data_IF_724457474252
#
_entry.id   IF_724457474252
#
_cell.length_a   1.000
_cell.length_b   1.000
_cell.length_c   1.000
_cell.angle_alpha   90.00
_cell.angle_beta   90.00
_cell.angle_gamma   90.00
#
_symmetry.space_group_name_H-M   'P 1'
#
loop_
_entity.id
_entity.type
_entity.pdbx_description
1 polymer ?
#
# COMPACT_ATOMS: atom_id res chain seq x y z
N UNK A 1 -2.94 -16.68 -3.97
CA UNK A 1 -2.96 -17.10 -5.84
C UNK A 1 -2.57 -18.48 -5.68
N UNK A 2 -3.20 -19.53 -6.39
CA UNK A 2 -3.21 -20.95 -7.18
C UNK A 2 -3.09 -21.26 -8.73
N UNK A 3 -2.18 -21.84 -9.36
CA UNK A 3 -2.40 -22.46 -10.34
C UNK A 3 -2.84 -24.00 -10.84
N UNK A 4 -3.29 -24.67 -11.50
CA UNK A 4 -3.69 -26.03 -11.68
C UNK A 4 -4.07 -25.88 -13.37
N UNK A 5 -3.95 -27.19 -13.58
CA UNK A 5 -4.17 -27.82 -14.95
C UNK A 5 -5.47 -27.39 -15.53
N UNK A 6 -6.25 -27.32 -16.56
CA UNK A 6 -7.08 -26.58 -16.90
C UNK A 6 -8.39 -28.28 -17.09
N UNK A 7 -7.54 -28.93 -17.33
CA UNK A 7 -8.24 -30.55 -17.01
C UNK A 7 -9.27 -30.65 -15.49
N UNK A 8 -8.01 -30.42 -14.69
CA UNK A 8 -8.41 -30.77 -13.10
C UNK A 8 -9.05 -29.65 -13.02
N UNK A 9 -9.35 -28.35 -13.54
CA UNK A 9 -10.15 -26.87 -12.95
C UNK A 9 -11.27 -27.56 -13.60
N UNK A 10 -11.31 -27.94 -14.76
CA UNK A 10 -12.46 -27.85 -15.23
C UNK A 10 -13.53 -29.90 -14.56
N UNK A 11 -13.03 -30.43 -14.45
CA UNK A 11 -13.40 -31.65 -13.33
C UNK A 11 -13.67 -31.14 -11.87
N UNK A 12 -12.94 -30.60 -11.34
CA UNK A 12 -13.60 -30.05 -10.15
C UNK A 12 -14.90 -28.97 -10.21
N UNK A 13 -14.79 -27.89 -11.22
CA UNK A 13 -15.89 -27.75 -11.35
C UNK A 13 -17.28 -28.18 -11.79
N UNK A 14 -17.24 -29.56 -12.39
CA UNK A 14 -18.23 -30.30 -12.53
C UNK A 14 -18.96 -31.03 -11.14
N UNK A 15 -17.94 -31.13 -10.32
CA UNK A 15 -17.92 -31.70 -9.25
C UNK A 15 -18.60 -30.61 -7.85
N UNK A 16 -20.10 -30.67 -8.09
CA UNK A 16 -20.36 -29.86 -7.41
C UNK A 16 -20.91 -29.90 -5.56
N UNK A 17 -20.65 -31.62 -5.54
CA UNK A 17 -20.98 -32.12 -4.10
C UNK A 17 -19.55 -31.84 -3.29
N UNK A 18 -18.49 -31.85 -4.08
CA UNK A 18 -17.30 -31.83 -2.98
C UNK A 18 -16.66 -30.09 -3.23
N UNK A 19 -16.72 -29.18 -3.98
CA UNK A 19 -16.92 -27.91 -3.57
C UNK A 19 -17.76 -27.17 -3.04
N UNK A 20 -18.90 -27.97 -2.59
CA UNK A 20 -19.54 -27.64 -1.74
C UNK A 20 -19.34 -27.57 -0.13
N UNK A 21 -19.04 -28.75 -0.29
CA UNK A 21 -18.22 -29.39 1.10
C UNK A 21 -16.54 -28.47 1.61
N UNK A 22 -16.21 -28.44 0.69
CA UNK A 22 -14.37 -27.59 0.80
C UNK A 22 -15.07 -26.36 1.13
N UNK A 23 -15.82 -25.44 0.58
CA UNK A 23 -16.95 -24.29 0.68
C UNK A 23 -17.06 -24.00 2.43
N UNK A 24 -17.68 -25.02 2.23
CA UNK A 24 -18.41 -25.00 4.07
C UNK A 24 -17.33 -25.86 5.37
N UNK A 25 -16.30 -26.61 5.30
CA UNK A 25 -14.97 -26.48 5.73
C UNK A 25 -14.37 -25.25 5.91
N UNK A 26 -13.86 -24.63 5.08
CA UNK A 26 -13.52 -23.47 4.72
C UNK A 26 -14.58 -22.12 5.76
N UNK A 27 -15.67 -21.86 5.53
CA UNK A 27 -16.16 -21.21 6.25
C UNK A 27 -16.27 -21.88 7.30
N UNK A 28 -15.79 -22.85 7.83
CA UNK A 28 -16.58 -23.16 9.70
C UNK A 28 -14.85 -22.87 10.62
N UNK A 29 -13.59 -23.28 9.31
CA UNK A 29 -12.34 -23.02 10.24
C UNK A 29 -12.33 -21.56 9.65
N UNK A 30 -12.68 -20.79 8.97
CA UNK A 30 -12.59 -19.16 9.36
C UNK A 30 -13.00 -18.94 10.02
N UNK A 31 -14.13 -19.31 10.44
CA UNK A 31 -14.93 -18.84 11.62
C UNK A 31 -14.31 -19.34 13.01
N UNK A 32 -13.65 -20.56 13.27
CA UNK A 32 -12.72 -20.72 14.61
C UNK A 32 -11.42 -19.86 14.48
N UNK A 33 -10.75 -19.31 13.58
CA UNK A 33 -9.66 -18.56 13.62
C UNK A 33 -10.28 -16.90 13.74
N UNK A 34 -11.32 -16.69 14.34
CA UNK A 34 -12.16 -15.58 15.01
C UNK A 34 -11.54 -15.57 16.13
N UNK A 35 -10.81 -15.46 16.70
CA UNK A 35 -9.69 -15.00 17.91
C UNK A 35 -10.07 -13.23 18.31
N UNK A 36 -9.89 -13.15 19.01
CA UNK A 36 -10.64 -11.50 19.62
C UNK A 36 -9.75 -10.56 19.05
N UNK A 37 -8.41 -11.36 19.11
CA UNK A 37 -6.80 -10.49 18.63
C UNK A 37 -6.36 -10.03 17.31
N UNK A 38 -7.03 -11.62 16.20
CA UNK A 38 -6.59 -11.69 14.72
C UNK A 38 -7.65 -10.77 14.36
N UNK A 39 -7.50 -9.30 13.59
CA UNK A 39 -8.61 -8.92 12.99
C UNK A 39 -9.36 -9.74 11.48
N UNK A 40 -9.93 -9.85 10.88
CA UNK A 40 -11.20 -10.45 10.28
C UNK A 40 -10.01 -11.64 8.79
N UNK A 41 -10.51 -12.68 9.55
CA UNK A 41 -9.93 -13.44 8.67
C UNK A 41 -9.39 -13.41 7.28
N UNK A 42 -8.64 -13.77 6.62
CA UNK A 42 -8.61 -13.82 5.26
C UNK A 42 -9.37 -14.92 4.77
N UNK A 43 -10.51 -14.72 3.72
CA UNK A 43 -10.73 -16.19 3.33
C UNK A 43 -9.77 -16.45 2.52
N UNK A 44 -8.75 -17.29 2.44
CA UNK A 44 -7.91 -17.82 1.52
C UNK A 44 -8.56 -19.07 0.77
N UNK A 45 -9.61 -18.70 -0.44
CA UNK A 45 -9.98 -19.96 -0.85
C UNK A 45 -9.31 -20.95 -1.63
N UNK A 46 -8.32 -21.71 -0.61
CA UNK A 46 -7.87 -22.78 -1.44
C UNK A 46 -8.58 -24.16 -1.56
N UNK A 47 -8.85 -24.57 -2.55
CA UNK A 47 -9.84 -25.39 -3.15
C UNK A 47 -9.25 -27.00 -3.29
N UNK A 48 -7.66 -27.01 -3.12
CA UNK A 48 -6.73 -27.80 -3.09
C UNK A 48 -7.30 -29.06 -4.29
N UNK A 49 -7.37 -28.39 -5.27
CA UNK A 49 -7.75 -29.12 -7.07
C UNK A 49 -5.70 -29.85 -6.91
N UNK A 50 -6.27 -31.16 -7.39
CA UNK A 50 -5.48 -31.59 -8.10
C UNK A 50 -4.04 -31.12 -8.67
N UNK A 51 -3.15 -31.50 -8.36
CA UNK A 51 -1.82 -30.54 -8.86
C UNK A 51 -1.79 -29.22 -8.90
N UNK A 52 -2.76 -28.93 -7.80
CA UNK A 52 -2.65 -27.28 -7.59
C UNK A 52 -1.04 -27.08 -6.97
N UNK A 53 -0.64 -25.31 -7.27
CA UNK A 53 0.74 -24.87 -6.63
C UNK A 53 0.32 -23.56 -6.67
N UNK A 54 1.23 -23.02 -5.45
CA UNK A 54 1.13 -22.04 -5.26
C UNK A 54 1.84 -21.15 -5.96
N UNK A 55 1.12 -20.11 -6.63
CA UNK A 55 1.34 -19.16 -7.22
C UNK A 55 2.30 -17.71 -6.43
N UNK A 56 0.85 -17.57 -5.62
CA UNK A 56 1.28 -15.99 -4.70
C UNK A 56 0.65 -16.15 -3.34
N UNK A 57 1.33 -16.30 -1.93
CA UNK A 57 0.64 -15.98 -0.68
C UNK A 57 0.48 -14.67 -0.41
N UNK A 58 0.30 -14.66 0.56
CA UNK A 58 0.13 -12.89 1.51
C UNK A 58 0.84 -13.65 2.55
N UNK A 59 1.71 -12.72 3.57
CA UNK A 59 2.05 -12.70 4.23
C UNK A 59 1.33 -13.35 5.79
N UNK A 60 1.40 -13.71 6.38
CA UNK A 60 0.87 -13.30 8.01
C UNK A 60 0.03 -12.38 8.43
N UNK A 61 -0.78 -12.10 8.98
CA UNK A 61 -0.74 -10.77 9.49
C UNK A 61 0.18 -10.75 11.06
N UNK A 62 0.41 -9.46 11.41
CA UNK A 62 0.83 -9.58 12.70
C UNK A 62 -0.01 -9.45 13.68
N UNK A 63 0.70 -9.79 14.82
CA UNK A 63 -0.28 -10.58 15.91
C UNK A 63 -0.87 -9.30 16.68
N UNK A 64 -0.56 -7.72 16.20
CA UNK A 64 -1.14 -6.87 17.09
C UNK A 64 -1.73 -5.58 16.24
N UNK A 65 -1.80 -6.39 14.52
CA UNK A 65 -2.15 -5.49 13.64
C UNK A 65 -3.40 -4.91 13.97
N UNK A 66 -4.74 -4.98 14.66
CA UNK A 66 -5.48 -4.30 14.69
C UNK A 66 -5.06 -3.36 15.35
N UNK A 67 -3.65 -3.01 16.25
CA UNK A 67 -4.08 -1.89 17.01
C UNK A 67 -3.14 -0.84 15.84
N UNK A 68 -2.71 -1.44 15.58
CA UNK A 68 -1.67 -0.66 14.04
C UNK A 68 -2.64 -0.26 12.77
N UNK A 69 -3.59 0.19 12.99
CA UNK A 69 -4.71 -0.42 11.86
C UNK A 69 -4.73 -1.27 10.76
N UNK A 70 -4.61 -2.22 10.68
CA UNK A 70 -4.46 -3.65 10.30
C UNK A 70 -2.95 -3.53 9.31
N UNK A 71 -2.19 -2.65 9.47
CA UNK A 71 -0.86 -2.86 8.73
C UNK A 71 -0.33 -3.92 8.43
N UNK A 72 0.20 -4.24 7.26
CA UNK A 72 1.09 -5.32 6.99
C UNK A 72 2.70 -4.83 7.52
N UNK A 73 3.61 -5.49 7.56
CA UNK A 73 4.82 -4.85 7.75
C UNK A 73 5.50 -3.99 6.69
N UNK A 74 5.12 -4.60 5.37
CA UNK A 74 5.40 -3.71 4.78
C UNK A 74 4.82 -2.01 4.67
N UNK A 75 3.81 -1.91 4.42
CA UNK A 75 3.36 -0.73 5.13
C UNK A 75 3.58 -0.21 6.43
N UNK A 76 3.76 -0.89 7.62
CA UNK A 76 5.03 -0.46 8.67
C UNK A 76 6.01 0.48 7.90
N UNK A 77 6.90 -0.22 7.03
CA UNK A 77 7.43 0.19 6.80
C UNK A 77 8.09 1.83 5.50
N UNK A 78 7.04 2.05 4.85
CA UNK A 78 6.70 2.88 4.12
C UNK A 78 7.62 4.05 4.96
N UNK A 79 7.24 4.32 5.62
CA UNK A 79 6.90 5.40 6.67
C UNK A 79 8.05 5.64 7.25
N UNK A 80 8.93 4.58 7.51
CA UNK A 80 10.21 4.20 8.34
C UNK A 80 11.63 5.45 7.70
N UNK A 81 11.74 6.41 8.72
CA UNK A 81 12.78 7.22 8.10
C UNK A 81 14.28 6.81 8.03
N UNK A 82 14.85 6.97 6.82
CA UNK A 82 16.50 6.69 6.64
C UNK A 82 17.30 6.85 8.17
N UNK A 83 18.52 6.06 8.19
CA UNK A 83 19.44 6.62 8.98
C UNK A 83 20.01 8.08 8.72
N UNK A 84 20.25 8.77 9.87
CA UNK A 84 20.72 10.24 9.56
C UNK A 84 21.38 10.35 8.60
N UNK A 85 22.47 9.90 7.80
CA UNK A 85 23.48 9.92 6.91
C UNK A 85 23.06 9.93 5.77
N UNK A 86 21.71 9.29 5.69
CA UNK A 86 20.98 8.77 4.38
C UNK A 86 19.99 9.84 4.19
N UNK A 87 19.09 10.51 5.54
CA UNK A 87 18.39 11.48 5.04
C UNK A 87 18.31 12.56 3.87
N UNK A 88 19.71 13.10 3.63
CA UNK A 88 19.74 14.09 2.45
C UNK A 88 19.57 13.40 1.29
N UNK A 89 19.23 12.08 1.06
CA UNK A 89 18.66 11.33 0.16
C UNK A 89 17.66 11.59 -0.77
N UNK A 90 16.66 12.18 0.88
CA UNK A 90 15.75 12.39 0.26
C UNK A 90 15.32 13.50 -0.15
N UNK A 91 14.07 14.12 -1.26
CA UNK A 91 13.50 15.57 -1.61
C UNK A 91 12.91 15.76 -0.29
N UNK A 92 13.01 17.59 0.10
CA UNK A 92 12.22 17.97 0.78
C UNK A 92 10.40 17.72 0.92
N UNK A 93 9.84 17.23 -0.84
CA UNK A 93 9.04 16.93 -1.00
C UNK A 93 8.61 15.69 -0.47
N UNK A 94 9.11 14.68 0.14
CA UNK A 94 9.25 13.05 0.45
C UNK A 94 8.02 13.27 1.91
N UNK A 95 7.25 12.18 1.23
CA UNK A 95 6.02 11.96 2.55
C UNK A 95 6.26 11.73 3.95
N UNK A 96 7.59 10.94 4.12
CA UNK A 96 8.07 10.79 5.39
C UNK A 96 8.04 12.27 6.35
N UNK A 97 8.35 13.25 5.86
CA UNK A 97 9.12 14.48 6.23
C UNK A 97 7.79 15.20 6.66
N UNK A 98 6.44 14.72 6.53
CA UNK A 98 5.55 15.52 6.71
C UNK A 98 4.92 15.39 8.10
N UNK A 99 5.20 16.75 8.76
CA UNK A 99 5.22 16.66 10.11
C UNK A 99 3.65 15.87 10.74
N UNK A 100 2.29 16.69 10.22
CA UNK A 100 1.15 16.05 10.23
C UNK A 100 1.38 14.68 10.50
N UNK A 101 1.81 13.78 9.61
CA UNK A 101 1.58 12.14 9.59
C UNK A 101 2.82 11.85 10.77
N UNK A 102 3.99 12.62 11.05
CA UNK A 102 4.89 12.01 11.81
C UNK A 102 4.49 12.09 13.58
N UNK A 103 3.82 13.28 13.58
CA UNK A 103 3.49 13.44 14.63
C UNK A 103 1.79 12.47 15.38
N UNK A 104 1.26 12.32 14.29
CA UNK A 104 0.05 11.02 14.31
C UNK A 104 0.58 9.47 14.49
N UNK A 105 1.69 9.43 13.74
CA UNK A 105 2.23 8.33 13.80
C UNK A 105 3.04 8.16 15.61
N UNK A 106 3.35 9.12 15.67
CA UNK A 106 3.77 9.18 17.26
C UNK A 106 2.89 9.13 18.54
N UNK A 107 1.24 9.47 18.03
CA UNK A 107 0.88 9.13 19.39
C UNK A 107 0.24 10.82 19.46
N UNK A 108 0.46 11.84 18.77
CA UNK A 108 0.45 13.00 19.52
C UNK A 108 -0.87 14.03 18.18
N UNK A 109 -1.98 13.37 17.94
CA UNK A 109 -3.20 13.57 17.41
C UNK A 109 -3.68 14.96 17.74
N UNK A 110 -3.07 15.60 18.75
CA UNK A 110 -3.96 17.06 18.86
C UNK A 110 -2.39 17.94 17.95
N UNK A 111 -1.76 17.90 17.95
CA UNK A 111 -0.53 18.91 17.23
C UNK A 111 -0.33 18.20 15.62
N UNK A 112 -1.17 16.67 15.44
CA UNK A 112 -0.75 16.42 14.02
C UNK A 112 -2.09 16.69 13.16
N UNK A 113 -3.33 17.37 14.06
CA UNK A 113 -4.33 18.08 13.35
C UNK A 113 -3.93 19.56 12.98
N UNK A 114 -3.35 20.30 14.47
CA UNK A 114 -2.89 21.78 13.83
C UNK A 114 -1.87 21.46 12.53
N UNK A 115 -0.95 20.80 12.63
CA UNK A 115 -0.06 20.71 11.64
C UNK A 115 -0.73 20.48 10.09
N UNK A 116 -1.49 19.73 10.15
CA UNK A 116 -2.71 19.24 9.15
C UNK A 116 -3.31 20.35 8.69
N UNK A 117 -3.81 21.03 9.47
CA UNK A 117 -4.43 22.68 9.17
C UNK A 117 -3.38 23.36 8.90
N UNK A 118 -2.29 23.65 9.34
CA UNK A 118 -1.43 24.81 8.79
C UNK A 118 -1.02 24.36 7.10
N UNK A 119 -0.78 22.68 6.78
CA UNK A 119 -0.58 22.39 5.93
C UNK A 119 -1.40 22.44 4.87
N UNK A 120 -2.21 22.31 4.92
CA UNK A 120 -3.81 22.37 4.47
C UNK A 120 -4.02 23.92 3.58
N UNK A 121 -3.78 24.74 4.67
CA UNK A 121 -3.92 26.06 4.27
C UNK A 121 -3.16 26.71 3.54
N UNK A 122 -1.57 26.17 3.61
CA UNK A 122 -0.74 26.74 2.94
C UNK A 122 -1.27 26.28 1.83
N UNK A 123 -1.60 25.11 1.57
CA UNK A 123 -1.73 24.16 -0.13
C UNK A 123 -3.25 25.07 -0.39
N UNK A 124 -3.73 25.48 0.11
CA UNK A 124 -5.30 26.22 -0.59
C UNK A 124 -4.78 27.58 -1.10
N UNK A 125 -3.58 28.53 -0.44
CA UNK A 125 -2.94 29.80 -0.38
C UNK A 125 -2.39 29.73 -1.96
N UNK A 126 -1.79 28.52 -2.46
CA UNK A 126 -0.92 28.52 -3.67
C UNK A 126 -1.42 28.58 -4.99
N UNK A 127 -1.03 29.25 -5.73
CA UNK A 127 -2.29 29.86 -7.40
C UNK A 127 -2.46 28.78 -8.45
N UNK A 128 -2.63 28.74 -8.83
CA UNK A 128 -2.90 27.52 -9.78
C UNK A 128 -1.97 27.91 -10.96
N UNK A 129 -0.85 26.60 -10.91
CA UNK A 129 0.42 26.76 -11.41
C UNK A 129 1.72 27.12 -10.98
N UNK A 130 1.79 27.68 -9.63
CA UNK A 130 2.61 27.92 -8.83
C UNK A 130 3.79 26.71 -8.38
N UNK A 131 3.10 25.34 -8.03
CA UNK A 131 3.82 24.12 -7.64
C UNK A 131 3.40 23.40 -8.88
N UNK A 132 4.78 22.79 -9.94
CA UNK A 132 4.36 21.86 -11.03
C UNK A 132 4.95 19.96 -10.84
N UNK A 133 4.54 19.07 -10.83
CA UNK A 133 5.55 17.67 -10.87
C UNK A 133 6.51 18.13 -11.06
N UNK A 134 7.31 17.77 -10.68
CA UNK A 134 8.84 17.72 -10.88
C UNK A 134 9.52 16.90 -11.80
N UNK A 135 8.95 15.51 -11.46
CA UNK A 135 9.86 13.81 -11.86
C UNK A 135 8.43 13.54 -12.67
N UNK A 136 7.19 14.08 -13.28
CA UNK A 136 6.56 13.39 -14.33
C UNK A 136 6.58 14.58 -14.98
N UNK A 137 5.91 13.80 -16.54
CA UNK A 137 5.04 15.42 -17.57
C UNK A 137 4.32 14.52 -18.44
N UNK A 138 2.97 15.07 -18.44
CA UNK A 138 1.77 14.81 -19.48
C UNK A 138 2.49 14.90 -20.75
N UNK A 139 1.94 13.57 -21.62
CA UNK A 139 2.50 12.99 -22.75
C UNK A 139 1.94 11.99 -23.15
N UNK A 140 2.34 11.39 -24.09
CA UNK A 140 1.65 9.98 -24.63
C UNK A 140 2.74 8.66 -24.59
N UNK A 141 2.72 7.96 -24.08
CA UNK A 141 3.40 6.68 -24.00
C UNK A 141 4.15 6.10 -25.50
N UNK A 142 5.31 5.44 -25.14
CA UNK A 142 5.56 5.34 -26.88
C UNK A 142 5.40 3.65 -27.15
N UNK A 143 4.96 3.01 -25.91
CA UNK A 143 4.53 1.38 -26.07
C UNK A 143 2.62 1.72 -26.35
N UNK A 144 2.28 2.48 -25.89
CA UNK A 144 0.53 2.18 -25.90
C UNK A 144 -0.31 3.12 -26.94
N UNK A 145 0.71 4.15 -27.08
CA UNK A 145 -0.28 5.79 -27.43
C UNK A 145 -0.98 5.86 -26.82
N UNK A 146 -1.10 5.94 -25.71
CA UNK A 146 -1.93 6.38 -24.44
C UNK A 146 -1.58 7.78 -23.65
N UNK A 147 -2.07 8.59 -23.65
CA UNK A 147 -1.58 9.63 -22.61
C UNK A 147 -1.85 9.20 -21.29
N UNK A 148 -0.67 9.73 -20.81
CA UNK A 148 -0.15 9.06 -19.34
C UNK A 148 0.73 10.14 -18.75
N UNK A 149 1.13 10.09 -17.39
CA UNK A 149 2.33 10.96 -16.31
C UNK A 149 3.32 9.71 -16.71
N UNK A 150 4.16 10.77 -17.97
CA UNK A 150 5.69 10.10 -17.90
C UNK A 150 6.95 10.86 -17.01
N UNK A 151 7.40 10.00 -16.40
CA UNK A 151 8.78 9.80 -15.82
C UNK A 151 9.53 10.47 -16.91
N UNK A 152 10.86 11.25 -15.91
CA UNK A 152 11.68 12.29 -16.44
C UNK A 152 12.93 11.65 -15.87
N UNK A 153 12.95 10.58 -15.09
CA UNK A 153 14.26 9.95 -14.69
C UNK A 153 15.35 10.97 -13.70
N UNK A 154 14.97 12.36 -13.62
CA UNK A 154 15.19 13.27 -12.93
C UNK A 154 15.70 12.81 -11.04
N UNK A 155 14.51 12.75 -10.63
CA UNK A 155 14.31 12.27 -9.51
C UNK A 155 15.88 11.55 -8.98
N UNK A 156 16.21 10.31 -9.61
CA UNK A 156 17.24 9.90 -8.95
C UNK A 156 18.88 10.75 -9.60
N UNK A 157 18.75 11.36 -9.99
CA UNK A 157 20.36 12.61 -10.07
C UNK A 157 20.16 13.30 -8.54
N UNK A 158 19.39 12.79 -7.28
CA UNK A 158 19.50 13.66 -6.60
C UNK A 158 19.77 15.20 -6.38
N UNK A 159 19.13 15.86 -7.01
CA UNK A 159 19.18 17.58 -7.20
C UNK A 159 17.83 17.89 -6.55
N UNK A 160 17.95 18.86 -5.41
CA UNK A 160 16.87 19.33 -4.76
C UNK A 160 16.55 20.82 -5.02
N UNK A 161 17.11 21.12 -5.54
CA UNK A 161 17.01 22.94 -5.80
C UNK A 161 15.52 23.57 -6.22
N UNK A 162 15.15 22.43 -7.14
CA UNK A 162 14.26 23.03 -7.89
C UNK A 162 12.82 22.35 -6.85
N UNK A 163 13.11 22.14 -6.10
CA UNK A 163 12.04 21.45 -4.81
C UNK A 163 11.30 22.44 -3.96
N UNK A 164 9.75 22.38 -4.17
CA UNK A 164 9.25 23.61 -3.45
C UNK A 164 9.34 22.95 -2.12
N UNK A 165 9.27 24.28 -1.34
CA UNK A 165 8.79 24.18 0.33
C UNK A 165 7.63 23.58 0.20
N UNK A 166 6.93 22.55 0.72
CA UNK A 166 5.51 21.90 1.16
C UNK A 166 4.98 21.87 2.13
N UNK A 167 5.71 21.71 3.53
CA UNK A 167 5.86 21.15 4.62
C UNK A 167 5.94 22.53 5.97
N UNK A 168 7.01 23.34 5.74
CA UNK A 168 7.22 24.60 6.48
C UNK A 168 6.15 25.70 6.46
N UNK A 169 5.93 26.14 7.51
CA UNK A 169 4.70 26.90 7.45
C UNK A 169 5.01 28.07 8.42
#
# INVERSE_FOLDING_TARGET
MYSCSPDAYEKFNKDTKTKTKLLNDMKREANKTLNENAGLPVLTYNFQIPNQRILWEADERLLHGKDYYNFSMFTMALNQMPPKDKKKLLPPTDSRMRPDQRLFENGFIKEAEAEKLKIEAKQRQRKPGEVQPLWFKWGRLPTTGKEDWIVNKSYWKRVWSDCPDLFTV
#
